data_IF_004510833044
#
_entry.id   IF_004510833044
#
_cell.length_a   1.000
_cell.length_b   1.000
_cell.length_c   1.000
_cell.angle_alpha   90.00
_cell.angle_beta   90.00
_cell.angle_gamma   90.00
#
_symmetry.space_group_name_H-M   'P 1'
#
loop_
_entity.id
_entity.type
_entity.pdbx_description
1 polymer ?
#
# COMPACT_ATOMS: atom_id res chain seq x y z
N UNK A 1 -8.14 21.36 2.78
CA UNK A 1 -6.92 20.56 2.88
C UNK A 1 -7.65 19.40 1.61
N UNK A 2 -6.48 18.50 0.90
CA UNK A 2 -6.21 17.56 0.12
C UNK A 2 -7.77 16.33 0.78
N UNK A 3 -9.00 15.71 0.05
CA UNK A 3 -9.05 14.40 0.87
C UNK A 3 -8.50 13.57 -0.20
N UNK A 4 -8.30 12.36 0.53
CA UNK A 4 -7.52 10.97 -0.28
C UNK A 4 -8.44 10.04 -0.27
N UNK A 5 -8.70 9.26 -1.09
CA UNK A 5 -9.73 7.87 -0.58
C UNK A 5 -9.32 7.39 -2.60
N UNK A 6 -8.05 7.18 -2.59
CA UNK A 6 -7.31 6.59 -3.76
C UNK A 6 -6.68 5.97 -3.73
N UNK A 7 -6.63 4.46 -4.56
CA UNK A 7 -5.88 3.18 -5.22
C UNK A 7 -5.21 3.99 -6.07
N UNK A 8 -3.58 3.75 -5.87
CA UNK A 8 -2.21 4.35 -7.07
C UNK A 8 -1.77 2.82 -7.08
N UNK A 9 -1.29 2.55 -8.57
CA UNK A 9 -0.56 1.23 -9.13
C UNK A 9 0.99 1.83 -8.91
N UNK A 10 1.88 1.08 -8.90
CA UNK A 10 3.25 1.56 -9.63
C UNK A 10 3.47 1.14 -10.86
N UNK A 11 4.53 2.02 -11.08
CA UNK A 11 4.83 2.29 -12.31
C UNK A 11 6.31 1.19 -13.04
N UNK A 12 6.84 0.73 -11.78
CA UNK A 12 7.98 0.38 -11.67
C UNK A 12 7.87 -0.88 -10.94
N UNK A 13 7.62 -2.27 -12.11
CA UNK A 13 7.64 -3.60 -11.11
C UNK A 13 9.08 -3.66 -10.96
N UNK A 14 9.40 -4.55 -9.78
CA UNK A 14 10.66 -5.05 -9.26
C UNK A 14 11.18 -4.57 -8.28
N UNK A 15 10.66 -2.99 -8.08
CA UNK A 15 11.48 -2.44 -7.23
C UNK A 15 10.86 -2.83 -5.80
N UNK A 16 11.13 -1.86 -4.78
CA UNK A 16 10.56 -1.21 -3.70
C UNK A 16 10.19 0.30 -3.69
N UNK A 17 8.71 0.46 -3.12
CA UNK A 17 8.22 1.76 -2.93
C UNK A 17 8.42 2.04 -1.26
N UNK A 18 8.22 3.50 -0.99
CA UNK A 18 7.91 4.28 0.39
C UNK A 18 7.05 4.92 0.15
N UNK A 19 6.05 4.79 1.08
CA UNK A 19 4.81 5.93 1.37
C UNK A 19 5.57 6.53 2.91
N UNK A 20 5.57 7.93 2.61
CA UNK A 20 5.97 8.61 3.97
C UNK A 20 4.49 9.16 4.46
N UNK A 21 4.59 9.54 5.68
CA UNK A 21 3.84 10.54 6.46
C UNK A 21 4.76 11.67 7.32
N UNK A 22 5.02 12.32 7.17
CA UNK A 22 5.94 13.48 7.64
C UNK A 22 5.37 14.50 8.09
N UNK A 23 5.47 15.29 9.52
CA UNK A 23 4.69 16.62 10.16
C UNK A 23 5.85 16.73 11.78
N UNK A 24 5.84 17.91 11.80
CA UNK A 24 6.93 18.58 12.74
C UNK A 24 7.92 18.03 13.36
N UNK A 25 8.76 17.54 12.06
CA UNK A 25 9.61 16.75 12.10
C UNK A 25 9.90 15.37 13.16
N UNK A 26 8.55 14.74 12.94
CA UNK A 26 8.33 13.74 12.84
C UNK A 26 8.11 12.47 11.44
N UNK A 27 8.41 11.36 11.47
CA UNK A 27 8.12 10.81 10.25
C UNK A 27 7.61 9.24 10.39
N UNK A 28 6.86 8.79 9.91
CA UNK A 28 6.38 7.20 9.71
C UNK A 28 6.62 7.24 8.13
N UNK A 29 7.26 5.95 7.66
CA UNK A 29 7.61 5.61 6.55
C UNK A 29 7.11 3.99 6.38
N UNK A 30 6.22 3.77 5.45
CA UNK A 30 5.81 2.19 5.28
C UNK A 30 6.41 1.53 4.10
N UNK A 31 7.31 1.06 3.71
CA UNK A 31 7.98 0.11 2.48
C UNK A 31 7.21 -1.10 2.35
N UNK A 32 7.22 -1.51 1.04
CA UNK A 32 7.05 -2.82 0.53
C UNK A 32 7.29 -2.83 -0.88
N UNK A 33 7.65 -4.06 -1.16
CA UNK A 33 7.45 -4.44 -2.64
C UNK A 33 6.81 -3.80 -3.66
N UNK A 34 6.91 -3.68 -4.43
CA UNK A 34 6.26 -3.23 -6.16
C UNK A 34 6.26 -4.79 -6.79
N UNK A 35 6.97 -5.80 -6.48
CA UNK A 35 6.68 -7.13 -7.05
C UNK A 35 5.46 -7.46 -6.14
N UNK A 36 5.44 -7.52 -4.56
CA UNK A 36 4.24 -8.14 -3.81
C UNK A 36 2.95 -7.42 -3.61
N UNK A 37 3.29 -6.02 -3.72
CA UNK A 37 1.92 -5.14 -3.45
C UNK A 37 2.37 -3.80 -4.51
N UNK A 38 2.14 -4.34 -5.61
CA UNK A 38 2.09 -3.29 -7.20
C UNK A 38 1.11 -2.18 -6.67
N UNK A 39 -0.17 -2.18 -5.79
CA UNK A 39 -1.14 -1.53 -5.94
C UNK A 39 -0.78 -0.95 -4.17
N UNK A 40 -1.09 0.45 -3.85
CA UNK A 40 -1.31 1.28 -2.53
C UNK A 40 -2.62 2.36 -2.57
N UNK A 41 -2.90 2.19 -1.60
CA UNK A 41 -4.15 3.23 -0.97
C UNK A 41 -4.29 4.15 -0.22
N UNK A 42 -4.33 4.80 0.01
CA UNK A 42 -4.03 6.06 0.42
C UNK A 42 -5.47 6.90 0.62
N UNK A 43 -5.52 6.77 2.38
CA UNK A 43 -7.26 7.12 2.61
C UNK A 43 -6.88 8.37 3.62
N UNK A 44 -7.74 9.41 3.61
CA UNK A 44 -7.96 10.76 4.51
C UNK A 44 -9.29 10.82 5.40
N UNK A 45 -9.35 10.25 6.79
CA UNK A 45 -10.98 10.11 7.05
C UNK A 45 -11.41 11.75 7.16
N UNK A 46 -12.90 12.03 7.03
CA UNK A 46 -13.22 13.43 7.42
C UNK A 46 -13.17 14.30 8.41
N UNK A 47 -12.71 13.29 9.77
CA UNK A 47 -11.90 14.32 10.91
C UNK A 47 -10.86 14.47 11.00
N UNK A 48 -9.20 14.12 10.06
CA UNK A 48 -8.67 14.31 9.84
C UNK A 48 -7.55 14.24 10.74
N UNK A 49 -7.60 13.12 11.75
CA UNK A 49 -7.33 12.79 13.25
C UNK A 49 -6.06 11.63 12.80
N UNK A 50 -6.08 11.11 11.28
CA UNK A 50 -5.66 10.32 11.06
C UNK A 50 -4.93 9.99 9.73
N UNK A 51 -4.11 9.28 8.86
CA UNK A 51 -4.14 9.03 7.70
C UNK A 51 -3.73 7.40 7.28
N UNK A 52 -4.01 6.61 6.60
CA UNK A 52 -4.29 5.38 6.00
C UNK A 52 -3.34 5.38 5.17
N UNK A 53 -2.20 4.44 4.80
CA UNK A 53 -0.92 4.10 4.01
C UNK A 53 -0.85 2.76 3.65
N UNK A 54 -1.18 1.83 2.89
CA UNK A 54 -1.99 0.53 2.81
C UNK A 54 -1.48 0.10 1.50
N UNK A 55 -0.20 -0.96 1.68
CA UNK A 55 0.21 -1.49 0.96
C UNK A 55 -0.56 -3.02 0.18
N UNK A 56 -1.02 -3.04 -1.35
CA UNK A 56 -1.99 -3.57 -1.56
C UNK A 56 -1.43 -4.56 -2.36
N UNK A 57 -2.06 -5.97 -2.24
CA UNK A 57 -1.36 -7.17 -3.13
C UNK A 57 -2.02 -7.38 -4.80
N UNK A 58 -3.79 -6.67 -4.84
CA UNK A 58 -3.98 -6.66 -6.08
C UNK A 58 -4.89 -5.07 -6.09
N UNK A 59 -5.51 -5.20 -6.89
CA UNK A 59 -6.44 -3.64 -7.29
C UNK A 59 -7.40 -3.11 -6.12
N UNK A 60 -8.36 -2.42 -6.55
CA UNK A 60 -9.65 -2.70 -6.00
C UNK A 60 -10.30 -3.49 -6.83
N UNK A 61 -11.80 -3.94 -6.35
CA UNK A 61 -12.55 -4.99 -6.89
C UNK A 61 -11.66 -5.90 -7.71
N UNK A 62 -10.53 -6.64 -7.45
CA UNK A 62 -9.61 -7.58 -8.22
C UNK A 62 -9.95 -8.98 -8.42
N UNK A 63 -11.50 -9.53 -7.67
CA UNK A 63 -12.38 -10.76 -8.09
C UNK A 63 -13.09 -10.29 -9.75
N UNK A 64 -13.15 -9.13 -9.83
CA UNK A 64 -14.07 -8.56 -10.99
C UNK A 64 -13.06 -8.15 -11.82
N UNK A 65 -12.29 -7.63 -11.63
CA UNK A 65 -11.72 -6.98 -13.16
C UNK A 65 -9.92 -7.78 -13.02
N UNK A 66 -9.57 -8.62 -12.38
CA UNK A 66 -8.61 -9.50 -12.04
C UNK A 66 -7.16 -8.64 -11.87
N UNK A 67 -6.90 -7.43 -11.80
CA UNK A 67 -5.62 -6.96 -11.67
C UNK A 67 -5.05 -7.16 -10.57
N UNK A 68 -4.26 -7.72 -10.81
CA UNK A 68 -2.91 -7.98 -9.35
C UNK A 68 -3.74 -9.37 -8.69
N UNK A 69 -5.02 -9.89 -8.93
CA UNK A 69 -5.36 -10.74 -8.37
C UNK A 69 -4.54 -12.49 -7.82
N UNK A 70 -4.39 -12.81 -7.28
CA UNK A 70 -3.19 -13.97 -6.75
C UNK A 70 -3.86 -14.92 -6.05
N UNK A 71 -4.64 -16.39 -7.32
CA UNK A 71 -4.96 -17.44 -6.89
C UNK A 71 -3.71 -18.50 -6.55
N UNK A 72 -4.39 -18.92 -5.13
CA UNK A 72 -3.56 -20.21 -4.80
C UNK A 72 -4.22 -21.62 -4.83
N UNK A 73 -3.35 -22.49 -5.33
CA UNK A 73 -4.03 -23.92 -5.60
C UNK A 73 -3.95 -24.16 -4.20
N UNK A 74 -4.27 -25.40 -3.64
CA UNK A 74 -4.42 -26.17 -2.42
C UNK A 74 -2.81 -26.71 -2.29
N UNK A 75 -2.96 -26.34 -0.96
CA UNK A 75 -1.65 -26.60 -0.82
C UNK A 75 -0.73 -25.60 -1.21
N UNK A 76 -0.72 -24.63 -1.49
CA UNK A 76 0.69 -23.52 -1.96
C UNK A 76 0.35 -22.17 -0.89
N UNK A 77 1.40 -21.35 -0.72
CA UNK A 77 1.49 -20.38 0.19
C UNK A 77 1.97 -19.18 -0.54
N UNK A 78 1.14 -17.76 -0.11
CA UNK A 78 1.92 -16.17 -0.98
C UNK A 78 2.55 -15.90 0.90
N UNK A 79 3.64 -15.32 0.31
CA UNK A 79 4.54 -14.64 1.67
C UNK A 79 4.97 -13.52 0.87
N UNK A 80 4.67 -12.45 2.00
CA UNK A 80 4.75 -11.00 1.62
C UNK A 80 5.58 -10.38 2.99
N UNK A 81 6.31 -9.33 2.77
CA UNK A 81 6.75 -8.67 3.85
C UNK A 81 6.58 -6.85 3.92
N UNK A 82 5.84 -6.09 5.07
CA UNK A 82 5.53 -4.65 4.65
C UNK A 82 6.85 -4.51 5.81
N UNK A 83 7.76 -3.38 5.70
CA UNK A 83 8.13 -2.61 6.83
C UNK A 83 7.81 -1.22 7.28
N UNK A 84 7.40 -0.91 8.64
CA UNK A 84 7.46 0.54 9.06
C UNK A 84 8.47 0.88 10.03
N UNK A 85 8.80 2.19 9.27
CA UNK A 85 10.23 2.54 9.96
C UNK A 85 9.46 3.96 10.59
N UNK A 86 9.66 4.35 12.33
CA UNK A 86 9.23 5.52 12.74
C UNK A 86 10.37 6.04 13.26
N UNK A 87 10.45 7.86 13.30
CA UNK A 87 11.76 8.81 13.65
C UNK A 87 10.58 9.28 13.97
N UNK A 88 10.41 10.00 15.92
CA UNK A 88 9.95 10.44 16.53
C UNK A 88 10.67 11.77 16.70
#
# INVERSE_FOLDING_TARGET
GTALDNCFATEKPGGQYRMTLEADGRRIAVKASATRFPYFQVFTPPHRESIALEPMSCNVDAFNNGDGLIALDPGKEWKAQIAIEARM
#
